data_IF_183172247958
#
_entry.id   IF_183172247958
#
_cell.length_a   1.000
_cell.length_b   1.000
_cell.length_c   1.000
_cell.angle_alpha   90.00
_cell.angle_beta   90.00
_cell.angle_gamma   90.00
#
_symmetry.space_group_name_H-M   'P 1'
#
loop_
_entity.id
_entity.type
_entity.pdbx_description
1 polymer ?
#
# COMPACT_ATOMS: atom_id res chain seq x y z
N UNK A 1 44.28 -14.97 11.45
CA UNK A 1 43.83 -14.19 12.81
C UNK A 1 42.34 -15.24 12.70
N UNK A 2 41.81 -15.34 13.44
CA UNK A 2 40.67 -15.96 13.71
C UNK A 2 39.35 -15.07 14.07
N UNK A 3 38.65 -15.01 13.17
CA UNK A 3 37.12 -14.04 13.66
C UNK A 3 36.44 -14.89 14.81
N UNK A 4 36.32 -13.88 15.54
CA UNK A 4 35.49 -14.03 17.09
C UNK A 4 34.28 -13.61 17.08
N UNK A 5 33.34 -14.09 17.29
CA UNK A 5 31.59 -14.32 17.16
C UNK A 5 31.03 -14.71 18.54
N UNK A 6 30.40 -12.98 18.61
CA UNK A 6 30.15 -12.93 19.79
C UNK A 6 28.31 -14.01 19.39
N UNK A 7 28.07 -14.42 20.64
CA UNK A 7 27.05 -15.04 20.75
C UNK A 7 26.05 -14.85 22.06
N UNK A 8 25.06 -15.07 21.84
CA UNK A 8 23.64 -14.46 23.28
C UNK A 8 22.74 -13.75 22.92
N UNK A 9 21.65 -13.54 23.74
CA UNK A 9 20.62 -12.82 23.21
C UNK A 9 20.41 -11.93 23.56
N UNK A 10 21.83 -10.76 23.60
CA UNK A 10 21.36 -9.32 23.29
C UNK A 10 22.11 -9.20 21.90
N UNK A 11 23.00 -9.70 21.20
CA UNK A 11 23.29 -9.74 20.08
C UNK A 11 22.44 -10.29 19.06
N UNK A 12 21.25 -11.59 19.31
CA UNK A 12 20.39 -12.07 18.31
C UNK A 12 19.45 -11.02 18.50
N UNK A 13 19.13 -9.81 19.15
CA UNK A 13 18.43 -8.66 19.35
C UNK A 13 18.98 -8.03 18.17
N UNK A 14 20.05 -7.66 18.44
CA UNK A 14 20.67 -6.53 17.80
C UNK A 14 20.99 -6.75 16.50
N UNK A 15 20.98 -8.18 15.75
CA UNK A 15 21.29 -8.46 14.61
C UNK A 15 19.75 -8.45 14.03
N UNK A 16 18.73 -9.26 14.81
CA UNK A 16 17.61 -8.94 14.32
C UNK A 16 16.79 -7.41 13.72
N UNK A 17 17.22 -6.49 14.43
CA UNK A 17 17.18 -4.95 14.88
C UNK A 17 17.58 -4.93 13.12
N UNK A 18 18.92 -5.39 12.94
CA UNK A 18 19.78 -4.64 11.75
C UNK A 18 19.15 -5.41 10.40
N UNK A 19 18.72 -6.35 10.41
CA UNK A 19 17.82 -7.46 9.40
C UNK A 19 16.47 -7.02 8.98
N UNK A 20 15.72 -6.26 10.32
CA UNK A 20 14.37 -5.52 9.95
C UNK A 20 14.67 -4.43 9.46
N UNK A 21 15.50 -3.58 10.29
CA UNK A 21 15.47 -2.28 9.36
C UNK A 21 16.67 -2.49 7.67
N UNK A 22 17.35 -3.19 7.07
CA UNK A 22 17.68 -3.73 6.27
C UNK A 22 16.78 -3.88 5.29
N UNK A 23 15.86 -5.07 5.68
CA UNK A 23 14.48 -5.51 5.03
C UNK A 23 13.47 -4.46 4.73
N UNK A 24 12.80 -3.50 5.62
CA UNK A 24 12.46 -2.43 5.60
C UNK A 24 12.64 -1.66 4.03
N UNK A 25 14.05 -1.45 4.40
CA UNK A 25 14.83 -0.29 3.13
C UNK A 25 15.12 -1.36 2.03
N UNK A 26 15.39 -2.62 1.66
CA UNK A 26 15.70 -3.09 0.33
C UNK A 26 14.25 -3.45 -0.15
N UNK A 27 13.78 -4.22 0.59
CA UNK A 27 12.25 -4.32 0.41
C UNK A 27 11.15 -3.22 -0.08
N UNK A 28 11.29 -2.24 0.45
CA UNK A 28 10.58 -0.90 0.20
C UNK A 28 11.17 0.04 -0.99
N UNK A 29 12.49 0.46 -0.71
CA UNK A 29 12.90 0.98 -2.01
C UNK A 29 13.09 -0.18 -3.82
N UNK A 30 12.85 -1.78 -3.55
CA UNK A 30 12.66 -2.44 -4.72
C UNK A 30 11.07 -2.42 -4.84
N UNK A 31 9.99 -2.34 -4.37
CA UNK A 31 9.10 -2.54 -4.33
C UNK A 31 8.71 -1.17 -5.25
N UNK A 32 9.07 -0.13 -4.43
CA UNK A 32 8.81 1.17 -5.17
C UNK A 32 9.25 1.77 -6.59
N UNK A 33 10.40 1.18 -7.05
CA UNK A 33 11.29 1.07 -8.14
C UNK A 33 10.21 0.27 -8.95
N UNK A 34 9.76 -1.39 -8.73
CA UNK A 34 9.11 -1.73 -9.33
C UNK A 34 7.98 -0.89 -9.86
N UNK A 35 6.66 -0.90 -8.83
CA UNK A 35 5.82 -0.07 -9.15
C UNK A 35 6.29 1.02 -10.23
N UNK A 36 7.12 2.16 -9.76
CA UNK A 36 7.13 2.85 -11.35
C UNK A 36 7.90 2.47 -12.45
N UNK A 37 8.49 1.49 -12.33
CA UNK A 37 8.42 0.76 -13.97
C UNK A 37 7.11 0.39 -14.38
N UNK A 38 6.30 -0.38 -13.77
CA UNK A 38 5.31 -0.78 -14.07
C UNK A 38 4.26 0.23 -14.45
N UNK A 39 4.45 1.34 -13.85
CA UNK A 39 3.20 2.21 -14.22
C UNK A 39 3.75 2.99 -15.40
N UNK A 40 5.43 3.08 -15.75
CA UNK A 40 5.50 3.79 -16.69
C UNK A 40 5.30 3.03 -17.97
N UNK A 41 5.68 2.00 -17.87
CA UNK A 41 5.09 0.56 -18.86
C UNK A 41 3.98 1.25 -19.50
N UNK A 42 2.92 0.77 -18.19
CA UNK A 42 1.43 0.95 -18.50
C UNK A 42 1.02 2.29 -19.21
N UNK A 43 1.30 3.44 -18.71
CA UNK A 43 0.64 4.82 -18.66
C UNK A 43 1.21 5.66 -19.73
N UNK A 44 2.76 5.52 -19.52
CA UNK A 44 3.89 6.21 -20.31
C UNK A 44 3.66 7.69 -20.31
N UNK A 45 3.01 7.97 -18.90
CA UNK A 45 2.76 9.86 -18.75
C UNK A 45 2.73 9.71 -17.23
N UNK A 46 3.72 10.90 -17.26
CA UNK A 46 4.06 11.42 -15.67
C UNK A 46 3.17 11.41 -14.64
N UNK A 47 2.03 12.10 -14.62
CA UNK A 47 0.63 12.38 -14.32
C UNK A 47 0.36 11.01 -13.13
N UNK A 48 0.37 10.09 -14.80
CA UNK A 48 -0.49 8.52 -14.28
C UNK A 48 0.56 8.34 -13.00
N UNK A 49 1.89 8.43 -13.54
CA UNK A 49 2.78 7.70 -12.18
C UNK A 49 2.69 8.43 -10.65
N UNK A 50 2.57 9.84 -10.77
CA UNK A 50 2.90 10.85 -9.32
C UNK A 50 1.72 10.68 -8.79
N UNK A 51 0.07 10.52 -9.48
CA UNK A 51 -1.03 10.32 -8.74
C UNK A 51 -1.23 9.01 -7.47
N UNK A 52 -1.37 8.07 -8.13
CA UNK A 52 -1.27 6.81 -7.55
C UNK A 52 -0.33 6.90 -6.43
N UNK A 53 1.22 6.98 -7.13
CA UNK A 53 2.31 7.13 -5.76
C UNK A 53 2.07 8.08 -4.85
N UNK A 54 1.32 9.01 -5.00
CA UNK A 54 0.97 10.10 -3.83
C UNK A 54 0.09 9.12 -2.88
N UNK A 55 -1.09 8.64 -3.78
CA UNK A 55 -2.22 7.94 -2.95
C UNK A 55 -1.12 6.67 -2.05
N UNK A 56 0.25 6.02 -2.25
CA UNK A 56 0.34 4.80 -1.81
C UNK A 56 1.28 5.73 -0.67
N UNK A 57 2.00 6.68 -0.78
CA UNK A 57 2.41 7.60 -0.08
C UNK A 57 1.97 7.89 1.40
N UNK A 58 0.97 8.72 1.21
CA UNK A 58 0.17 8.91 2.26
C UNK A 58 -0.90 8.09 2.94
N UNK A 59 -0.97 6.99 2.48
CA UNK A 59 -1.77 5.70 3.11
C UNK A 59 -0.61 4.76 4.20
N UNK A 60 1.20 5.24 3.54
CA UNK A 60 1.62 4.34 4.08
C UNK A 60 2.31 5.04 5.70
N UNK A 61 2.07 6.68 5.37
CA UNK A 61 2.59 7.81 6.45
C UNK A 61 1.40 7.65 7.04
N UNK A 62 0.26 7.45 6.79
CA UNK A 62 -0.93 7.49 7.99
C UNK A 62 -0.76 5.84 8.92
N UNK A 63 -0.34 5.07 8.28
CA UNK A 63 -0.52 3.61 8.45
C UNK A 63 0.94 3.71 9.68
N UNK A 64 1.59 4.24 9.07
CA UNK A 64 2.89 4.82 10.43
C UNK A 64 2.55 5.02 11.24
N UNK A 65 2.11 6.45 11.48
CA UNK A 65 1.49 7.25 12.27
C UNK A 65 0.46 6.30 13.11
N UNK A 66 -0.46 5.51 12.66
CA UNK A 66 -1.26 5.02 13.26
C UNK A 66 -0.44 4.05 14.44
N UNK A 67 0.29 3.21 13.78
CA UNK A 67 1.23 2.22 14.38
C UNK A 67 2.10 2.88 15.24
N UNK A 68 2.57 4.39 15.34
CA UNK A 68 3.36 4.76 16.43
C UNK A 68 1.92 5.11 17.57
N UNK A 69 0.88 5.82 17.46
CA UNK A 69 -0.07 5.82 18.60
C UNK A 69 -0.43 4.89 19.27
N UNK A 70 -0.49 3.55 18.77
CA UNK A 70 -1.21 2.79 19.29
C UNK A 70 0.06 1.95 19.81
N UNK A 71 1.26 2.23 19.49
CA UNK A 71 2.57 1.96 20.18
C UNK A 71 2.34 0.33 20.20
N UNK A 72 2.78 -0.24 19.09
CA UNK A 72 2.77 -1.26 18.24
C UNK A 72 4.48 -1.35 17.80
N UNK A 73 4.86 -2.71 18.37
CA UNK A 73 6.05 -2.92 17.80
C UNK A 73 6.13 -3.36 16.56
N UNK A 74 6.97 -3.32 15.68
CA UNK A 74 7.54 -4.04 14.54
C UNK A 74 8.12 -4.90 14.71
N UNK A 75 8.09 -6.39 14.56
CA UNK A 75 8.30 -7.77 14.50
C UNK A 75 9.30 -8.00 12.92
N UNK A 76 10.03 -8.96 12.96
CA UNK A 76 10.81 -9.71 11.67
C UNK A 76 9.46 -9.53 10.94
N UNK A 77 8.45 -10.64 11.20
CA UNK A 77 7.64 -10.92 10.56
C UNK A 77 6.94 -9.90 9.78
N UNK A 78 6.36 -8.76 10.71
CA UNK A 78 5.88 -8.17 10.44
C UNK A 78 6.33 -6.48 9.82
N UNK A 79 8.18 -6.80 9.24
CA UNK A 79 9.06 -5.76 8.85
C UNK A 79 8.38 -5.64 6.97
N UNK A 80 7.68 -6.37 6.83
CA UNK A 80 7.49 -6.55 5.66
C UNK A 80 6.17 -6.10 4.97
N UNK A 81 5.30 -5.64 6.19
CA UNK A 81 4.27 -4.59 6.06
C UNK A 81 4.03 -3.85 4.58
N UNK A 82 4.95 -3.17 4.85
CA UNK A 82 4.79 -1.68 4.29
C UNK A 82 5.37 -1.91 2.55
N UNK A 83 6.17 -3.17 2.48
CA UNK A 83 6.46 -3.40 1.20
C UNK A 83 4.69 -4.09 0.65
N UNK A 84 4.28 -4.84 1.36
CA UNK A 84 2.81 -5.67 1.17
C UNK A 84 1.93 -4.37 1.30
N UNK A 85 1.37 -3.58 1.80
CA UNK A 85 0.70 -2.18 1.82
C UNK A 85 0.62 -1.41 0.69
N UNK A 86 2.08 -1.28 0.30
CA UNK A 86 2.29 -0.57 -0.96
C UNK A 86 2.07 -1.14 -2.35
N UNK A 87 1.85 -2.63 -2.60
CA UNK A 87 1.45 -3.58 -3.40
C UNK A 87 -0.01 -3.40 -3.95
N UNK A 88 -0.30 -3.65 -2.59
CA UNK A 88 -1.96 -4.01 -2.10
C UNK A 88 -2.60 -2.43 -2.80
N UNK A 89 -2.50 -1.68 -2.17
CA UNK A 89 -2.89 -0.07 -2.24
C UNK A 89 -2.74 0.28 -3.51
N UNK A 90 -1.43 0.15 -4.72
CA UNK A 90 -1.27 0.36 -6.03
C UNK A 90 -2.30 -0.52 -6.78
N UNK A 91 -2.59 -1.60 -6.34
CA UNK A 91 -3.46 -2.64 -6.88
C UNK A 91 -4.93 -2.18 -7.14
N UNK A 92 -5.13 -1.27 -6.13
CA UNK A 92 -6.62 -0.74 -6.05
C UNK A 92 -6.25 0.92 -6.89
N UNK A 93 -5.39 1.31 -6.96
CA UNK A 93 -5.12 2.52 -7.61
C UNK A 93 -4.71 2.56 -8.76
N UNK A 94 -4.46 1.59 -9.90
CA UNK A 94 -4.27 1.09 -11.10
C UNK A 94 -5.47 0.79 -11.39
N UNK A 95 -6.46 0.00 -10.71
CA UNK A 95 -7.82 -0.21 -11.13
C UNK A 95 -8.51 1.16 -11.13
N UNK A 96 -8.85 1.93 -10.74
CA UNK A 96 -9.30 3.12 -11.02
C UNK A 96 -9.07 3.99 -11.72
N UNK A 97 -7.52 4.06 -12.03
CA UNK A 97 -6.83 5.26 -12.37
C UNK A 97 -7.31 4.52 -14.70
N UNK A 98 -7.02 3.36 -14.32
CA UNK A 98 -7.29 2.69 -15.64
C UNK A 98 -8.63 2.94 -16.04
N UNK A 99 -9.69 2.54 -15.12
CA UNK A 99 -11.03 2.58 -15.50
C UNK A 99 -11.71 4.31 -16.00
N UNK A 100 -10.42 4.95 -15.00
CA UNK A 100 -11.24 6.66 -15.23
C UNK A 100 -10.55 7.25 -16.72
N UNK A 101 -9.27 6.08 -17.27
CA UNK A 101 -9.03 6.59 -18.33
C UNK A 101 -9.69 5.77 -19.77
N UNK A 102 -10.24 4.50 -18.96
CA UNK A 102 -11.10 3.79 -20.76
C UNK A 102 -12.60 4.85 -20.52
N UNK A 103 -13.15 5.49 -19.48
CA UNK A 103 -14.16 6.04 -19.28
C UNK A 103 -14.35 7.40 -19.86
N UNK A 104 -12.91 7.94 -19.61
CA UNK A 104 -12.80 9.64 -20.20
C UNK A 104 -12.60 9.31 -21.99
N UNK A 105 -11.93 8.25 -22.25
CA UNK A 105 -12.27 7.67 -24.08
C UNK A 105 -13.34 7.41 -24.54
N UNK A 106 -14.44 6.85 -23.93
CA UNK A 106 -15.43 6.57 -24.13
C UNK A 106 -16.64 7.70 -24.29
N UNK A 107 -16.62 8.04 -23.17
CA UNK A 107 -17.55 9.59 -22.89
C UNK A 107 -16.83 11.01 -23.14
N UNK A 108 -15.95 11.80 -24.38
CA UNK A 108 -14.76 12.63 -24.62
C UNK A 108 -16.05 13.97 -24.16
N UNK A 109 -17.06 13.96 -24.11
CA UNK A 109 -18.12 15.20 -24.21
C UNK A 109 -18.76 14.86 -22.54
N UNK A 110 -17.95 13.81 -21.62
CA UNK A 110 -18.52 14.76 -20.40
C UNK A 110 -17.29 15.52 -19.41
N UNK A 111 -18.09 16.13 -18.81
CA UNK A 111 -17.04 16.75 -17.98
C UNK A 111 -16.44 16.16 -17.28
N UNK A 112 -14.79 16.21 -16.62
CA UNK A 112 -14.12 15.28 -15.93
C UNK A 112 -14.45 14.86 -14.33
N UNK A 113 -15.35 15.88 -13.78
CA UNK A 113 -15.90 15.62 -12.42
C UNK A 113 -16.80 14.34 -12.81
N UNK A 114 -17.53 14.55 -14.06
CA UNK A 114 -18.68 13.36 -14.53
C UNK A 114 -18.20 11.95 -14.28
N UNK A 115 -16.92 11.61 -14.81
CA UNK A 115 -16.09 10.77 -15.10
C UNK A 115 -15.47 10.02 -14.10
N UNK A 116 -14.63 11.07 -13.26
CA UNK A 116 -14.02 10.64 -12.01
C UNK A 116 -15.33 9.79 -10.86
N UNK A 117 -16.59 10.88 -10.61
CA UNK A 117 -17.83 10.36 -10.24
C UNK A 117 -18.70 9.03 -10.66
N UNK A 118 -18.59 8.55 -12.02
CA UNK A 118 -18.85 7.76 -12.56
C UNK A 118 -17.60 6.31 -12.16
N UNK A 119 -16.49 6.65 -12.46
CA UNK A 119 -15.44 5.72 -12.07
C UNK A 119 -15.38 5.40 -10.46
N UNK A 120 -15.58 5.87 -9.49
CA UNK A 120 -15.11 6.00 -8.34
C UNK A 120 -16.19 5.10 -7.85
N UNK A 121 -17.80 5.49 -8.68
CA UNK A 121 -19.39 4.54 -7.83
C UNK A 121 -18.93 3.16 -8.78
N UNK A 122 -18.62 3.34 -10.11
CA UNK A 122 -18.38 1.81 -10.38
C UNK A 122 -17.23 0.89 -10.30
N UNK A 123 -16.20 1.51 -9.76
CA UNK A 123 -15.11 0.74 -8.91
C UNK A 123 -15.22 0.80 -7.58
N UNK A 124 -15.94 1.43 -6.54
CA UNK A 124 -16.03 1.23 -5.00
C UNK A 124 -16.46 -0.39 -4.65
N UNK A 125 -17.83 -1.19 -5.27
CA UNK A 125 -18.15 -2.59 -5.20
C UNK A 125 -17.23 -3.38 -5.13
N UNK A 126 -16.43 -3.85 -6.95
CA UNK A 126 -15.13 -4.44 -7.17
C UNK A 126 -14.31 -4.44 -5.93
N UNK A 127 -13.77 -3.10 -5.67
CA UNK A 127 -12.51 -2.76 -4.64
C UNK A 127 -12.92 -3.42 -3.31
N UNK A 128 -14.05 -2.62 -2.99
CA UNK A 128 -14.58 -3.19 -1.61
C UNK A 128 -14.62 -4.53 -1.29
N UNK A 129 -15.22 -5.32 -2.26
CA UNK A 129 -14.87 -7.10 -2.13
C UNK A 129 -13.72 -7.80 -2.28
N UNK A 130 -12.92 -6.79 -3.01
CA UNK A 130 -11.70 -7.56 -2.76
C UNK A 130 -11.20 -7.17 -1.57
N UNK A 131 -10.84 -6.21 -1.12
CA UNK A 131 -10.50 -5.33 -0.02
C UNK A 131 -11.05 -6.51 1.52
N UNK A 132 -12.28 -6.63 1.48
CA UNK A 132 -13.11 -7.42 2.13
C UNK A 132 -12.59 -8.81 2.28
N UNK A 133 -12.52 -9.28 1.15
CA UNK A 133 -11.63 -11.07 1.24
C UNK A 133 -10.36 -10.79 1.62
N UNK A 134 -9.64 -9.74 1.20
CA UNK A 134 -8.10 -9.76 1.76
C UNK A 134 -8.24 -9.68 3.16
N UNK A 135 -9.02 -8.64 3.64
CA UNK A 135 -9.27 -8.36 5.44
C UNK A 135 -9.22 -9.71 5.91
N UNK A 136 -10.26 -10.69 5.46
CA UNK A 136 -10.61 -12.08 5.55
C UNK A 136 -9.54 -12.84 5.80
N UNK A 137 -8.71 -12.55 4.70
CA UNK A 137 -7.18 -13.54 5.06
C UNK A 137 -6.06 -13.38 5.89
N UNK A 138 -6.30 -11.58 6.45
CA UNK A 138 -5.51 -11.41 7.02
C UNK A 138 -5.84 -11.66 8.69
N UNK A 139 -7.26 -11.32 8.79
CA UNK A 139 -7.90 -11.86 9.77
C UNK A 139 -7.99 -13.33 10.33
N UNK A 140 -7.92 -14.49 9.50
CA UNK A 140 -7.56 -15.91 9.52
C UNK A 140 -6.12 -15.78 10.59
N UNK A 141 -4.90 -15.23 10.61
CA UNK A 141 -3.93 -15.23 11.37
C UNK A 141 -3.97 -14.77 12.67
N UNK A 142 -4.98 -14.47 12.99
CA UNK A 142 -5.04 -14.08 14.52
C UNK A 142 -5.63 -15.78 15.32
N UNK A 143 -6.01 -16.73 14.06
CA UNK A 143 -6.36 -18.02 14.72
C UNK A 143 -5.17 -18.75 14.86
N UNK A 144 -3.89 -18.24 14.44
CA UNK A 144 -1.97 -18.33 14.84
C UNK A 144 -1.54 -18.90 16.22
N UNK A 145 -0.91 -19.59 16.78
CA UNK A 145 -0.50 -19.63 18.10
C UNK A 145 0.42 -18.46 18.00
N UNK A 146 1.47 -17.82 16.94
CA UNK A 146 2.62 -17.22 17.15
C UNK A 146 1.93 -15.68 16.97
N UNK A 147 2.23 -14.99 18.49
CA UNK A 147 2.05 -14.06 18.47
C UNK A 147 2.67 -12.60 17.00
N UNK A 148 4.01 -12.51 16.71
CA UNK A 148 3.74 -12.15 15.68
C UNK A 148 3.05 -12.45 14.25
N UNK A 149 2.57 -13.34 14.23
CA UNK A 149 1.84 -13.53 13.00
C UNK A 149 0.21 -12.69 13.43
N UNK A 150 -0.32 -12.94 14.81
CA UNK A 150 -1.21 -12.31 14.53
C UNK A 150 -1.21 -10.83 14.85
N UNK A 151 -0.21 -10.10 15.35
CA UNK A 151 0.18 -8.85 14.95
C UNK A 151 0.60 -8.30 13.54
N UNK A 152 0.94 -9.20 12.63
CA UNK A 152 1.01 -8.77 11.49
C UNK A 152 -0.28 -8.84 10.84
N UNK A 153 -1.35 -9.57 11.26
CA UNK A 153 -2.72 -10.06 10.31
C UNK A 153 -2.92 -8.77 11.28
N UNK A 154 -3.08 -7.95 11.95
CA UNK A 154 -4.14 -7.25 12.89
C UNK A 154 -3.36 -5.54 11.44
N UNK A 155 -2.24 -5.88 11.67
CA UNK A 155 -1.29 -4.57 10.76
C UNK A 155 -1.85 -4.44 9.72
N UNK A 156 -2.02 -5.64 9.13
CA UNK A 156 -2.17 -5.54 7.30
C UNK A 156 -3.61 -5.12 7.41
N UNK A 157 -4.78 -5.89 7.97
CA UNK A 157 -6.37 -5.47 8.30
C UNK A 157 -6.40 -3.69 8.43
N UNK A 158 -5.58 -3.31 9.73
CA UNK A 158 -5.63 -1.95 9.52
C UNK A 158 -5.54 -1.08 8.39
N UNK A 159 -4.13 -1.61 7.74
CA UNK A 159 -3.62 -1.04 6.51
C UNK A 159 -4.54 -0.84 5.36
N UNK A 160 -5.05 -2.28 4.96
CA UNK A 160 -6.11 -2.41 4.02
C UNK A 160 -7.16 -1.47 4.46
N UNK A 161 -7.74 -1.22 5.55
CA UNK A 161 -8.71 -0.66 5.84
C UNK A 161 -8.33 1.37 5.49
N UNK A 162 -7.45 1.93 5.90
CA UNK A 162 -6.97 3.12 5.69
C UNK A 162 -6.67 3.35 4.12
N UNK A 163 -6.06 2.24 3.41
CA UNK A 163 -5.90 2.26 1.80
C UNK A 163 -6.82 2.39 1.37
N UNK A 164 -8.30 1.44 1.27
CA UNK A 164 -8.80 1.90 0.94
C UNK A 164 -9.90 3.32 1.14
N UNK A 165 -9.61 3.56 2.31
CA UNK A 165 -10.30 4.87 2.47
C UNK A 165 -9.59 5.95 2.15
N UNK A 166 -8.19 5.76 1.66
CA UNK A 166 -7.60 6.73 1.27
C UNK A 166 -7.40 6.64 -0.46
N UNK A 167 -7.34 5.81 -1.30
CA UNK A 167 -8.08 5.53 -2.32
C UNK A 167 -8.75 5.90 -2.77
N UNK A 168 -9.90 6.02 -2.51
CA UNK A 168 -11.42 6.54 -2.46
C UNK A 168 -11.92 7.85 -2.24
N UNK A 169 -10.69 8.75 -1.67
CA UNK A 169 -10.72 10.09 -0.89
C UNK A 169 -9.90 10.73 -1.76
N UNK A 170 -8.62 10.60 -1.26
CA UNK A 170 -7.77 11.37 -1.98
C UNK A 170 -7.43 10.84 -3.73
N UNK A 171 -7.14 10.05 -4.10
CA UNK A 171 -6.75 9.75 -5.82
C UNK A 171 -8.27 10.08 -6.62
N UNK A 172 -9.30 9.90 -6.31
CA UNK A 172 -10.29 10.88 -7.46
C UNK A 172 -10.06 12.69 -7.37
N UNK A 173 -9.80 12.97 -5.41
CA UNK A 173 -9.56 14.27 -5.62
C UNK A 173 -7.83 14.68 -6.29
N UNK A 174 -7.30 14.22 -6.32
CA UNK A 174 -5.81 14.07 -7.15
C UNK A 174 -6.10 14.25 -8.52
N UNK A 175 -6.96 13.12 -9.04
CA UNK A 175 -7.12 13.29 -10.53
C UNK A 175 -7.78 14.08 -10.93
N UNK A 176 -8.75 14.59 -9.92
CA UNK A 176 -9.40 16.07 -9.86
C UNK A 176 -8.92 17.34 -10.28
N UNK A 177 -7.18 17.57 -9.50
CA UNK A 177 -6.66 18.50 -9.91
C UNK A 177 -6.02 18.80 -11.23
N UNK A 178 -5.35 17.22 -11.31
CA UNK A 178 -4.65 17.22 -12.91
C UNK A 178 -5.12 17.93 -14.35
N UNK A 179 -6.18 16.86 -14.14
CA UNK A 179 -7.17 17.25 -15.28
C UNK A 179 -7.58 18.51 -15.45
N UNK A 180 -7.88 19.35 -14.36
CA UNK A 180 -8.48 20.65 -14.60
C UNK A 180 -7.58 21.82 -15.71
N UNK A 181 -6.12 21.42 -15.67
CA UNK A 181 -5.33 22.11 -16.44
C UNK A 181 -5.69 21.36 -18.10
#
# INVERSE_FOLDING_TARGET
IGKIYLGGIPMIADDMMTFIKSDIIVFGIGVLLFIIATLWFVFRNLIWIVVPISSCFFSVIIMIGLLGLLGWKVTVISSNFIALMLILTMAMNIHISTRFLQLKKNFPSKNNFEIISLTTSKMFWPILYTVLTTILAFLSLIFSEIKPIIDFGLMMTFGLIISFVITFTLLPTLISFTTTK
#
